data_IF_632606649866
#
_entry.id   IF_632606649866
#
_cell.length_a   1.000
_cell.length_b   1.000
_cell.length_c   1.000
_cell.angle_alpha   90.00
_cell.angle_beta   90.00
_cell.angle_gamma   90.00
#
_symmetry.space_group_name_H-M   'P 1'
#
loop_
_entity.id
_entity.type
_entity.pdbx_description
1 polymer ?
#
# COMPACT_ATOMS: atom_id res chain seq x y z
N UNK A 1 -18.10 6.07 -6.82
CA UNK A 1 -17.14 6.41 -5.54
C UNK A 1 -16.60 5.35 -5.20
N UNK A 2 -15.00 5.84 -4.26
CA UNK A 2 -14.35 5.34 -3.53
C UNK A 2 -14.55 5.25 -2.16
N UNK A 3 -14.50 3.58 -1.60
CA UNK A 3 -14.79 3.60 0.15
C UNK A 3 -13.50 3.46 0.35
N UNK A 4 -12.86 4.17 1.17
CA UNK A 4 -11.77 4.27 1.36
C UNK A 4 -11.19 4.54 3.26
N UNK A 5 -10.12 4.44 3.24
CA UNK A 5 -9.37 4.52 4.69
C UNK A 5 -7.79 5.14 4.73
N UNK A 6 -8.22 6.29 5.30
CA UNK A 6 -7.24 7.42 4.72
C UNK A 6 -5.42 6.56 5.29
N UNK A 7 -5.18 6.04 6.50
CA UNK A 7 -4.40 5.29 7.06
C UNK A 7 -4.59 3.80 6.87
N UNK A 8 -4.96 3.62 5.49
CA UNK A 8 -4.18 2.14 4.48
C UNK A 8 -3.78 2.51 3.73
N UNK A 9 -2.64 1.58 3.84
CA UNK A 9 -1.41 1.19 2.46
C UNK A 9 -1.98 1.09 1.53
N UNK A 10 -3.50 0.39 1.40
CA UNK A 10 -3.97 -0.08 -0.01
C UNK A 10 -4.76 1.50 -0.33
N UNK A 11 -5.14 1.89 -0.12
CA UNK A 11 -5.66 3.20 -0.31
C UNK A 11 -4.94 4.55 -0.54
N UNK A 12 -3.61 4.47 0.29
CA UNK A 12 -2.31 5.08 0.29
C UNK A 12 -1.80 4.56 -1.15
N UNK A 13 -2.02 3.74 -1.58
CA UNK A 13 -0.75 3.22 -3.24
C UNK A 13 -2.15 4.12 -4.49
N UNK A 14 -3.24 3.54 -4.26
CA UNK A 14 -3.99 4.61 -5.09
C UNK A 14 -4.31 6.22 -5.31
N UNK A 15 -3.90 6.66 -4.11
CA UNK A 15 -3.38 8.57 -4.10
C UNK A 15 -2.55 8.53 -4.66
N UNK A 16 -1.46 7.89 -4.13
CA UNK A 16 -0.50 8.83 -5.01
C UNK A 16 -0.07 7.87 -6.41
N UNK A 17 -1.01 6.69 -6.75
CA UNK A 17 -0.63 6.25 -8.20
C UNK A 17 -1.64 7.43 -9.16
N UNK A 18 -2.42 8.17 -8.52
CA UNK A 18 -3.68 9.02 -9.16
C UNK A 18 -2.84 10.27 -9.21
N UNK A 19 -1.99 10.53 -8.28
CA UNK A 19 -0.72 11.94 -8.04
C UNK A 19 0.24 11.91 -8.98
N UNK A 20 0.53 10.74 -9.65
CA UNK A 20 2.04 10.80 -10.15
C UNK A 20 1.34 10.53 -11.48
N UNK A 21 0.16 10.41 -12.16
CA UNK A 21 -0.45 10.33 -13.34
C UNK A 21 -1.16 11.86 -13.69
N UNK A 22 -0.72 12.96 -12.84
CA UNK A 22 -1.30 14.30 -12.60
C UNK A 22 -2.93 14.13 -12.61
N UNK A 23 -3.74 13.29 -12.19
CA UNK A 23 -5.48 13.07 -12.20
C UNK A 23 -5.85 13.93 -10.91
N UNK A 24 -6.93 14.19 -10.80
CA UNK A 24 -7.50 14.46 -10.09
C UNK A 24 -8.38 13.40 -9.49
N UNK A 25 -8.29 12.64 -8.07
CA UNK A 25 -9.60 11.78 -8.35
C UNK A 25 -10.61 11.84 -9.21
N UNK A 26 -11.04 11.38 -10.18
CA UNK A 26 -12.13 11.24 -10.66
C UNK A 26 -13.22 10.77 -10.14
N UNK A 27 -13.29 10.28 -8.72
CA UNK A 27 -14.83 9.79 -7.96
C UNK A 27 -15.17 10.54 -6.70
N UNK A 28 -15.95 10.41 -5.83
CA UNK A 28 -16.07 10.88 -4.31
C UNK A 28 -15.64 9.71 -3.79
N UNK A 29 -15.05 10.33 -2.89
CA UNK A 29 -14.64 9.31 -1.48
C UNK A 29 -15.09 9.16 -0.01
N UNK A 30 -15.69 8.35 0.28
CA UNK A 30 -16.80 7.84 1.20
C UNK A 30 -15.41 7.09 2.44
N UNK A 31 -15.25 7.82 3.52
CA UNK A 31 -14.37 6.95 4.29
C UNK A 31 -15.37 6.13 5.24
N UNK A 32 -14.42 5.04 5.51
CA UNK A 32 -14.97 3.98 5.85
C UNK A 32 -14.10 3.64 7.51
N UNK A 33 -14.40 3.64 8.41
CA UNK A 33 -13.47 4.17 10.19
C UNK A 33 -13.10 3.05 9.94
N UNK A 34 -11.89 2.43 10.02
CA UNK A 34 -11.60 1.10 10.11
C UNK A 34 -11.65 0.82 11.66
N UNK A 35 -11.07 1.65 12.29
CA UNK A 35 -11.20 1.57 14.41
C UNK A 35 -12.46 1.41 15.08
N UNK A 36 -13.35 1.75 14.31
CA UNK A 36 -14.50 1.62 14.43
C UNK A 36 -15.47 0.43 14.48
N UNK A 37 -14.53 -0.29 13.33
CA UNK A 37 -15.02 -1.33 12.54
C UNK A 37 -15.99 -1.25 11.80
N UNK A 38 -16.31 -0.04 11.12
CA UNK A 38 -16.98 0.13 10.19
C UNK A 38 -17.37 -1.01 8.42
N UNK A 39 -16.48 -1.41 8.53
CA UNK A 39 -15.47 -2.55 7.44
C UNK A 39 -16.60 -3.49 7.81
N UNK A 40 -17.17 -4.06 8.81
CA UNK A 40 -17.85 -5.49 9.30
C UNK A 40 -19.17 -5.07 9.06
N UNK A 41 -19.93 -3.78 8.81
CA UNK A 41 -21.15 -3.33 9.12
C UNK A 41 -21.97 -4.12 7.99
N UNK A 42 -23.13 -4.86 8.05
CA UNK A 42 -23.55 -5.53 7.42
C UNK A 42 -23.71 -5.00 5.53
N UNK A 43 -24.19 -3.59 6.08
CA UNK A 43 -24.09 -2.51 4.38
C UNK A 43 -22.88 -2.44 3.88
N UNK A 44 -21.60 -2.73 4.72
CA UNK A 44 -20.67 -2.78 3.67
C UNK A 44 -20.06 -4.04 3.39
N UNK A 45 -20.30 -4.70 4.43
CA UNK A 45 -19.87 -6.51 3.68
C UNK A 45 -20.66 -6.85 2.57
N UNK A 46 -21.98 -5.94 2.37
CA UNK A 46 -22.77 -6.12 0.79
C UNK A 46 -22.23 -5.33 -0.31
N UNK A 47 -20.78 -4.62 0.07
CA UNK A 47 -19.94 -4.07 -1.15
C UNK A 47 -18.96 -5.36 -1.23
N UNK A 48 -18.49 -5.19 -0.51
CA UNK A 48 -17.18 -5.96 -0.27
C UNK A 48 -17.26 -7.30 1.07
N UNK A 49 -17.39 -8.41 0.49
CA UNK A 49 -17.54 -9.23 1.87
C UNK A 49 -16.41 -9.79 2.95
N UNK A 50 -15.10 -9.58 2.00
CA UNK A 50 -14.11 -9.57 2.71
C UNK A 50 -13.56 -8.26 3.90
N UNK A 51 -14.54 -7.58 4.13
CA UNK A 51 -14.82 -6.58 5.12
C UNK A 51 -13.37 -5.56 5.04
N UNK A 52 -12.63 -5.19 3.35
CA UNK A 52 -11.70 -4.29 3.25
C UNK A 52 -12.23 -3.41 2.55
N UNK A 53 -10.75 -2.38 2.92
CA UNK A 53 -10.89 -1.10 1.60
C UNK A 53 -9.60 -1.00 1.24
N UNK A 54 -9.60 -0.50 -0.48
CA UNK A 54 -10.67 0.26 -0.44
C UNK A 54 -11.51 -0.45 -1.30
N UNK A 55 -13.19 -0.08 -2.05
CA UNK A 55 -13.52 -0.86 -2.52
C UNK A 55 -14.26 0.70 -3.96
N UNK A 56 -13.90 0.44 -5.48
CA UNK A 56 -14.12 1.19 -5.98
C UNK A 56 -15.74 1.05 -6.84
N UNK A 57 -16.75 1.83 -6.74
CA UNK A 57 -18.05 1.52 -7.41
C UNK A 57 -18.23 2.40 -8.43
N UNK A 58 -18.48 1.47 -9.45
CA UNK A 58 -18.38 2.66 -10.69
C UNK A 58 -19.84 3.44 -10.85
N UNK A 59 -19.60 4.19 -12.38
CA UNK A 59 -21.18 4.60 -12.57
C UNK A 59 -22.17 4.09 -12.79
N UNK A 60 -21.94 2.17 -13.03
CA UNK A 60 -23.23 1.55 -13.48
C UNK A 60 -23.16 0.55 -12.14
N UNK A 61 -22.36 0.65 -11.09
CA UNK A 61 -22.95 0.46 -9.79
C UNK A 61 -21.98 -1.08 -9.84
N UNK A 62 -20.99 -1.40 -10.54
CA UNK A 62 -20.16 -2.63 -10.28
C UNK A 62 -18.96 -2.29 -9.06
N UNK A 63 -19.15 -3.12 -8.12
CA UNK A 63 -18.24 -3.10 -6.96
C UNK A 63 -16.45 -3.54 -7.79
N UNK A 64 -15.93 -2.82 -7.90
CA UNK A 64 -14.28 -2.84 -7.60
C UNK A 64 -13.49 -3.38 -6.56
N UNK A 65 -12.80 -4.75 -6.02
CA UNK A 65 -12.45 -4.71 -5.11
C UNK A 65 -10.42 -4.93 -5.13
N UNK A 66 -9.73 -5.03 -3.96
CA UNK A 66 -8.64 -5.15 -4.49
C UNK A 66 -8.10 -3.75 -5.23
N UNK A 67 -6.94 -2.88 -4.21
CA UNK A 67 -6.48 -1.73 -4.97
C UNK A 67 -5.86 -1.96 -6.07
N UNK A 68 -5.23 -2.87 -6.33
CA UNK A 68 -4.56 -3.06 -8.19
C UNK A 68 -5.66 -2.94 -8.84
N UNK A 69 -6.48 -3.77 -8.34
CA UNK A 69 -7.56 -4.22 -9.67
C UNK A 69 -8.55 -3.03 -9.83
N UNK A 70 -8.34 -1.83 -8.60
CA UNK A 70 -8.71 -0.40 -8.95
C UNK A 70 -8.05 0.51 -9.73
N UNK A 71 -6.67 0.01 -9.86
CA UNK A 71 -5.55 0.83 -10.42
C UNK A 71 -5.77 0.54 -11.84
N UNK A 72 -5.74 -1.05 -12.05
CA UNK A 72 -5.45 -1.46 -13.09
C UNK A 72 -6.93 -0.92 -14.13
N UNK A 73 -8.49 -0.92 -13.39
CA UNK A 73 -9.20 -0.25 -14.06
C UNK A 73 -9.19 1.08 -14.50
N UNK A 74 -8.76 2.14 -13.73
CA UNK A 74 -8.21 3.55 -13.70
C UNK A 74 -7.01 3.27 -14.86
N UNK A 75 -6.09 2.94 -15.36
CA UNK A 75 -5.63 2.88 -16.42
C UNK A 75 -5.73 2.62 -17.14
N UNK A 76 -6.80 1.30 -17.77
CA UNK A 76 -7.65 1.51 -18.86
C UNK A 76 -8.51 2.56 -19.29
N UNK A 77 -9.33 3.74 -18.30
CA UNK A 77 -9.65 4.49 -18.79
C UNK A 77 -8.44 5.61 -18.82
N UNK A 78 -7.90 6.16 -18.04
CA UNK A 78 -6.36 6.95 -18.07
C UNK A 78 -5.09 6.37 -18.05
N UNK A 79 -4.78 6.24 -19.87
CA UNK A 79 -3.81 5.20 -19.91
C UNK A 79 -2.43 5.94 -20.06
N UNK A 80 -2.78 7.59 -19.91
CA UNK A 80 -1.30 8.62 -19.84
C UNK A 80 -1.51 9.40 -18.51
N UNK A 81 -0.19 9.01 -18.37
CA UNK A 81 1.34 8.23 -18.50
C UNK A 81 1.28 7.51 -18.49
N UNK A 82 1.63 6.04 -18.69
CA UNK A 82 1.23 4.57 -18.58
C UNK A 82 2.20 3.85 -17.47
N UNK A 83 1.51 3.79 -16.19
CA UNK A 83 2.41 3.52 -14.92
C UNK A 83 2.09 1.86 -15.02
N UNK A 84 1.66 1.15 -15.82
CA UNK A 84 1.75 -0.44 -15.79
C UNK A 84 2.12 -0.97 -16.80
N UNK A 85 3.05 -0.08 -17.68
CA UNK A 85 4.36 -0.79 -18.89
C UNK A 85 2.97 -0.27 -20.36
N UNK A 86 3.91 -0.14 -21.68
CA UNK A 86 3.38 0.01 -22.96
C UNK A 86 2.80 -1.21 -23.92
N UNK A 87 3.78 -2.21 -23.45
CA UNK A 87 3.96 -3.25 -24.27
C UNK A 87 3.34 -4.39 -23.40
N UNK A 88 2.86 -5.68 -24.11
CA UNK A 88 2.26 -6.90 -23.49
C UNK A 88 3.82 -7.21 -22.08
N UNK A 89 4.99 -7.18 -22.78
CA UNK A 89 6.27 -7.65 -21.93
C UNK A 89 6.50 -6.97 -20.91
N UNK A 90 6.28 -5.52 -21.00
CA UNK A 90 6.78 -4.51 -19.94
C UNK A 90 5.27 -4.48 -19.02
N UNK A 91 3.96 -4.82 -19.63
CA UNK A 91 3.27 -4.68 -18.52
C UNK A 91 3.19 -6.41 -17.78
N UNK A 92 3.69 -7.07 -18.16
CA UNK A 92 3.79 -8.49 -17.37
C UNK A 92 4.92 -8.64 -16.59
N UNK A 93 6.57 -7.75 -16.95
CA UNK A 93 7.29 -7.53 -15.75
C UNK A 93 7.33 -6.36 -14.56
N UNK A 94 6.18 -5.41 -14.86
CA UNK A 94 5.59 -4.03 -14.06
C UNK A 94 4.84 -5.01 -13.01
N UNK A 95 4.13 -6.13 -13.60
CA UNK A 95 3.31 -6.80 -13.21
C UNK A 95 3.41 -7.67 -11.91
N UNK A 96 4.51 -8.77 -12.52
CA UNK A 96 4.94 -9.40 -11.74
C UNK A 96 6.19 -8.35 -10.58
N UNK A 97 6.59 -7.65 -10.96
CA UNK A 97 7.32 -6.62 -9.80
C UNK A 97 6.10 -6.05 -8.67
N UNK A 98 5.68 -5.79 -9.03
CA UNK A 98 4.37 -5.58 -7.96
C UNK A 98 3.60 -6.81 -7.35
N UNK A 99 3.45 -7.34 -7.67
CA UNK A 99 2.96 -8.72 -7.19
C UNK A 99 4.27 -9.23 -6.40
N UNK A 100 5.03 -9.48 -6.64
CA UNK A 100 6.57 -9.70 -5.76
C UNK A 100 6.14 -8.92 -4.16
N UNK A 101 6.58 -7.32 -4.79
CA UNK A 101 6.09 -6.24 -3.67
C UNK A 101 4.95 -6.55 -2.54
N UNK A 102 3.82 -6.65 -3.23
CA UNK A 102 2.50 -6.62 -2.57
C UNK A 102 2.24 -8.30 -1.71
N UNK A 103 2.72 -9.19 -2.27
CA UNK A 103 2.82 -10.48 -1.89
C UNK A 103 4.04 -10.65 -0.47
N UNK A 104 5.03 -10.15 -0.75
CA UNK A 104 6.75 -11.00 0.06
C UNK A 104 6.89 -9.85 1.13
N UNK A 105 6.25 -8.46 0.58
CA UNK A 105 6.69 -7.15 1.47
C UNK A 105 5.39 -6.60 2.15
N UNK A 106 4.62 -6.35 1.41
CA UNK A 106 3.30 -5.77 1.51
C UNK A 106 2.53 -6.65 2.51
N UNK A 107 2.30 -7.93 1.88
CA UNK A 107 1.77 -8.88 2.92
C UNK A 107 2.02 -8.86 4.23
N UNK A 108 3.65 -9.49 4.18
CA UNK A 108 4.54 -9.65 5.16
C UNK A 108 4.09 -8.48 6.54
N UNK A 109 4.41 -7.63 6.05
CA UNK A 109 4.30 -6.29 6.95
C UNK A 109 2.98 -6.24 7.59
N UNK A 110 1.59 -6.29 6.58
CA UNK A 110 0.50 -6.58 6.82
C UNK A 110 0.37 -7.69 7.90
N UNK A 111 0.51 -8.72 8.21
CA UNK A 111 0.50 -10.23 9.13
C UNK A 111 1.22 -9.43 9.93
N UNK A 112 2.51 -8.67 9.85
CA UNK A 112 3.11 -8.28 11.53
C UNK A 112 2.46 -7.04 12.17
N UNK A 113 1.70 -6.21 11.72
CA UNK A 113 0.90 -5.22 12.09
C UNK A 113 -0.11 -5.67 12.74
N UNK A 114 -0.71 -6.67 11.96
CA UNK A 114 -1.95 -7.35 12.86
C UNK A 114 -1.79 -7.71 13.97
N UNK A 115 -0.68 -8.84 14.41
CA UNK A 115 0.06 -8.95 15.52
C UNK A 115 0.67 -8.10 16.65
N UNK A 116 0.34 -6.65 16.15
CA UNK A 116 0.55 -5.54 17.23
C UNK A 116 -0.84 -5.16 17.53
N UNK A 117 -1.71 -4.74 16.62
CA UNK A 117 -3.15 -3.75 16.87
C UNK A 117 -4.32 -4.60 17.56
N UNK A 118 -4.17 -4.11 18.12
CA UNK A 118 -5.53 -4.38 19.61
C UNK A 118 -6.82 -5.10 18.70
N UNK A 119 -7.28 -4.46 17.44
CA UNK A 119 -8.40 -4.91 17.19
C UNK A 119 -8.34 -6.24 16.43
N UNK A 120 -7.22 -6.46 15.99
CA UNK A 120 -6.89 -7.91 15.07
C UNK A 120 -6.52 -8.80 16.19
N UNK A 121 -5.77 -8.34 17.53
CA UNK A 121 -5.36 -9.36 18.44
C UNK A 121 -6.46 -9.79 19.11
N UNK A 122 -7.22 -8.81 19.35
CA UNK A 122 -9.03 -9.88 19.71
C UNK A 122 -9.74 -10.73 18.73
N UNK A 123 -9.31 -10.58 17.56
CA UNK A 123 -10.20 -11.36 16.58
C UNK A 123 -9.17 -12.43 15.94
N UNK A 124 -7.96 -12.78 15.91
CA UNK A 124 -7.01 -13.63 15.19
C UNK A 124 -6.07 -13.90 16.29
N UNK A 125 -6.06 -13.27 17.55
CA UNK A 125 -4.58 -13.57 18.58
C UNK A 125 -3.62 -12.82 18.22
N UNK A 126 -2.65 -13.06 18.84
CA UNK A 126 -0.91 -12.96 19.02
C UNK A 126 0.53 -13.70 19.08
N UNK A 127 1.39 -13.70 17.97
CA UNK A 127 1.74 -14.62 18.07
C UNK A 127 3.46 -13.99 17.76
N UNK A 128 4.41 -13.97 18.79
CA UNK A 128 5.60 -13.56 18.70
C UNK A 128 6.32 -14.55 17.83
N UNK A 129 5.93 -16.12 17.00
CA UNK A 129 6.58 -16.65 16.23
C UNK A 129 5.95 -16.37 15.08
N UNK A 130 5.07 -15.44 14.77
CA UNK A 130 4.49 -15.18 13.71
C UNK A 130 5.31 -13.57 12.85
N UNK A 131 5.20 -12.99 14.06
CA UNK A 131 6.45 -11.63 13.97
C UNK A 131 7.65 -12.01 13.76
N UNK A 132 8.14 -13.01 14.16
CA UNK A 132 9.50 -13.69 13.57
C UNK A 132 9.78 -14.05 12.51
N UNK A 133 8.68 -15.16 12.30
CA UNK A 133 8.66 -15.74 10.80
C UNK A 133 8.10 -14.66 9.70
N UNK A 134 7.64 -13.02 10.06
CA UNK A 134 7.43 -12.24 9.03
C UNK A 134 8.24 -11.63 9.21
N UNK A 135 9.50 -11.30 9.71
CA UNK A 135 10.45 -10.74 9.95
C UNK A 135 11.88 -10.90 8.75
N UNK A 136 11.74 -12.89 9.42
CA UNK A 136 12.61 -13.55 8.08
C UNK A 136 12.34 -13.45 6.81
N UNK A 137 10.70 -13.55 6.54
CA UNK A 137 10.45 -13.73 5.18
C UNK A 137 10.65 -12.52 4.46
N UNK A 138 10.57 -10.99 5.19
CA UNK A 138 10.24 -9.70 4.78
C UNK A 138 12.14 -9.42 4.60
N UNK A 139 13.36 -9.89 5.26
CA UNK A 139 14.61 -10.08 5.25
C UNK A 139 15.40 -10.53 3.82
N UNK A 140 14.46 -11.84 3.83
CA UNK A 140 14.67 -12.60 2.22
C UNK A 140 14.25 -11.83 0.87
N UNK A 141 12.99 -11.23 0.84
CA UNK A 141 12.02 -10.55 0.14
C UNK A 141 12.60 -8.85 -0.01
N UNK A 142 13.94 -8.68 0.70
CA UNK A 142 14.54 -7.06 0.68
C UNK A 142 15.34 -7.47 -0.17
N UNK A 143 16.56 -8.37 0.21
CA UNK A 143 17.57 -9.13 -0.50
C UNK A 143 17.59 -9.20 -1.94
N UNK A 144 16.07 -10.09 -2.11
CA UNK A 144 16.15 -10.28 -3.42
C UNK A 144 15.47 -9.17 -4.57
N UNK A 145 14.49 -7.80 -4.03
CA UNK A 145 14.21 -6.80 -4.17
C UNK A 145 15.17 -6.16 -4.88
N UNK A 146 16.17 -5.90 -3.55
CA UNK A 146 17.91 -5.31 -3.59
C UNK A 146 17.92 -5.36 -5.20
N UNK A 147 18.18 -6.76 -5.43
CA UNK A 147 19.12 -7.61 -6.30
C UNK A 147 17.89 -7.35 -7.95
N UNK A 148 16.64 -7.23 -7.66
CA UNK A 148 15.93 -7.06 -8.56
C UNK A 148 15.98 -5.61 -9.03
N UNK A 149 16.16 -4.47 -8.26
CA UNK A 149 16.15 -3.29 -8.98
C UNK A 149 17.35 -2.25 -8.86
N UNK A 150 19.02 -3.35 -8.76
CA UNK A 150 19.93 -2.90 -9.13
C UNK A 150 20.31 -2.06 -10.70
N UNK A 151 20.77 -0.85 -10.32
CA UNK A 151 21.13 0.09 -11.52
C UNK A 151 19.72 0.88 -12.32
N UNK A 152 18.70 0.49 -11.56
CA UNK A 152 17.52 0.97 -11.98
C UNK A 152 17.10 2.34 -11.19
N UNK A 153 16.54 3.53 -11.73
CA UNK A 153 15.70 4.81 -11.32
C UNK A 153 14.89 4.64 -10.14
N UNK A 154 13.82 3.62 -11.02
CA UNK A 154 12.71 3.23 -10.16
C UNK A 154 12.59 1.65 -9.92
N UNK A 155 12.00 1.17 -9.29
CA UNK A 155 11.66 -0.35 -9.01
C UNK A 155 11.78 -1.01 -9.89
N UNK A 156 10.93 -0.45 -11.36
CA UNK A 156 10.76 -1.32 -12.82
C UNK A 156 11.88 -0.45 -13.93
N UNK A 157 12.31 0.07 -13.38
CA UNK A 157 13.60 1.21 -14.46
C UNK A 157 13.64 2.36 -14.41
N UNK A 158 13.63 3.55 -15.56
CA UNK A 158 13.89 4.72 -15.55
C UNK A 158 12.37 5.49 -15.05
N UNK A 159 11.27 4.86 -15.62
CA UNK A 159 9.96 5.47 -14.88
C UNK A 159 9.42 5.24 -13.90
N UNK A 160 8.27 5.83 -13.38
CA UNK A 160 7.54 5.08 -11.93
C UNK A 160 6.66 4.64 -12.72
N UNK A 161 6.02 3.18 -11.86
CA UNK A 161 5.03 2.46 -12.29
C UNK A 161 4.53 2.30 -10.62
N UNK A 162 3.17 1.35 -11.13
CA UNK A 162 2.43 0.99 -9.79
C UNK A 162 3.18 0.14 -9.12
N UNK A 163 4.30 -0.33 -9.21
CA UNK A 163 5.05 -1.09 -8.43
C UNK A 163 6.14 -0.51 -7.03
N UNK A 164 5.94 0.96 -7.54
CA UNK A 164 6.60 2.18 -6.80
C UNK A 164 5.83 2.20 -5.83
N UNK A 165 4.61 3.21 -6.53
CA UNK A 165 3.40 3.16 -5.27
C UNK A 165 3.21 2.07 -4.73
N UNK A 166 2.69 0.79 -4.94
CA UNK A 166 2.99 0.19 -3.67
C UNK A 166 3.66 0.10 -2.62
N UNK A 167 5.88 0.08 -2.82
CA UNK A 167 5.98 -0.15 -1.85
C UNK A 167 6.58 1.24 -1.35
N UNK A 168 6.02 2.21 -1.79
CA UNK A 168 6.00 3.50 -1.08
C UNK A 168 5.18 3.31 0.51
N UNK A 169 3.79 3.23 -0.95
CA UNK A 169 2.38 3.09 0.65
C UNK A 169 2.56 1.89 1.64
N UNK A 170 3.36 1.05 1.52
CA UNK A 170 3.57 0.43 2.89
C UNK A 170 4.89 0.92 3.69
N UNK A 171 5.83 1.55 2.92
CA UNK A 171 6.89 1.87 3.95
C UNK A 171 6.64 3.40 4.73
N UNK A 172 5.60 3.94 4.14
CA UNK A 172 4.55 4.78 5.31
C UNK A 172 4.26 4.57 6.47
N UNK A 173 4.30 3.16 6.88
CA UNK A 173 3.89 2.51 7.69
C UNK A 173 4.67 1.21 8.89
N UNK A 174 5.96 1.19 7.78
CA UNK A 174 6.84 0.41 8.57
C UNK A 174 7.48 1.05 10.07
N UNK A 175 6.97 1.85 10.33
CA UNK A 175 7.13 1.84 12.31
C UNK A 175 6.87 1.26 12.99
N UNK A 176 5.04 0.64 11.84
CA UNK A 176 4.14 0.04 13.17
C UNK A 176 5.02 -1.27 13.66
N UNK A 177 5.82 -1.93 12.38
CA UNK A 177 6.70 -3.49 12.71
C UNK A 177 7.74 -3.18 12.92
N UNK A 178 8.61 -1.78 13.37
CA UNK A 178 9.71 -1.52 13.00
C UNK A 178 10.41 -2.28 11.82
N UNK A 179 10.31 -2.06 10.73
CA UNK A 179 10.60 -2.74 10.03
C UNK A 179 11.13 -1.57 8.48
N UNK A 180 11.12 -0.30 9.16
CA UNK A 180 11.94 0.82 8.17
C UNK A 180 12.98 0.32 7.39
N UNK A 181 13.14 1.04 5.98
CA UNK A 181 14.24 0.51 5.03
C UNK A 181 15.74 1.11 6.10
N UNK A 182 16.44 -0.14 5.59
CA UNK A 182 17.80 -0.18 6.06
C UNK A 182 18.62 0.38 5.13
N UNK A 183 19.83 1.30 5.44
CA UNK A 183 21.18 1.44 4.39
C UNK A 183 21.54 -0.06 4.26
N UNK A 184 21.74 -0.92 4.58
CA UNK A 184 22.25 -2.23 4.20
C UNK A 184 21.53 -2.66 2.67
N UNK A 185 20.45 -1.86 2.19
CA UNK A 185 19.73 -2.33 1.40
C UNK A 185 20.08 -0.53 0.30
N UNK A 186 21.37 -0.51 -0.52
CA UNK A 186 21.80 0.74 -0.77
C UNK A 186 20.71 1.16 -2.34
N UNK A 187 20.23 -0.12 -2.84
CA UNK A 187 19.72 0.49 -3.83
C UNK A 187 18.23 0.83 -3.34
N UNK A 188 17.40 0.23 -2.84
CA UNK A 188 15.84 0.46 -2.01
C UNK A 188 16.23 1.90 -1.11
N UNK A 189 17.17 1.93 -0.61
CA UNK A 189 17.49 3.47 0.39
C UNK A 189 17.63 4.34 -0.38
N UNK A 190 18.14 4.45 -1.46
CA UNK A 190 18.50 5.38 -2.44
C UNK A 190 16.87 5.42 -3.15
N UNK A 191 16.62 4.68 -3.83
CA UNK A 191 15.38 4.99 -4.23
C UNK A 191 14.18 5.55 -3.10
N UNK A 192 14.37 4.83 -2.18
CA UNK A 192 13.06 5.13 -0.87
C UNK A 192 13.05 7.13 -1.20
N UNK A 193 14.83 7.20 -0.75
CA UNK A 193 14.96 8.64 -0.41
C UNK A 193 14.77 9.51 -1.91
N UNK A 194 14.88 8.85 -2.91
CA UNK A 194 14.32 9.90 -3.90
C UNK A 194 12.90 10.07 -4.37
N UNK A 195 12.40 8.73 -3.67
CA UNK A 195 10.84 8.78 -4.26
C UNK A 195 9.70 9.71 -2.92
N UNK A 196 10.41 9.70 -1.88
CA UNK A 196 10.11 10.74 -0.77
C UNK A 196 9.94 11.86 -1.17
N UNK A 197 10.80 12.58 -2.16
CA UNK A 197 10.96 14.09 -2.44
C UNK A 197 9.85 14.13 -3.58
N UNK A 198 9.02 12.94 -4.36
CA UNK A 198 8.35 13.92 -5.23
C UNK A 198 7.13 14.63 -5.19
N UNK A 199 6.45 15.01 -5.49
CA UNK A 199 5.52 15.83 -5.14
C UNK A 199 4.03 15.19 -4.77
N UNK A 200 3.99 13.92 -5.68
CA UNK A 200 3.07 13.09 -5.89
C UNK A 200 2.72 12.30 -4.00
N UNK A 201 3.78 11.84 -3.28
CA UNK A 201 4.00 11.75 -2.41
C UNK A 201 3.95 12.58 -1.44
N UNK A 202 4.75 13.69 -1.85
CA UNK A 202 4.61 15.07 -0.70
C UNK A 202 3.13 15.82 -0.28
N UNK A 203 2.59 16.19 -1.51
CA UNK A 203 0.91 16.50 -1.64
C UNK A 203 0.15 15.55 -1.15
N UNK A 204 -0.05 13.92 -1.43
CA UNK A 204 -1.16 13.28 -1.24
C UNK A 204 -1.66 13.25 0.51
N UNK A 205 -1.67 14.24 0.77
CA UNK A 205 -2.04 14.67 2.47
C UNK A 205 -3.24 13.73 2.69
N UNK A 206 -3.12 12.28 2.85
CA UNK A 206 -3.49 11.48 4.26
C UNK A 206 -2.35 11.98 4.83
N UNK A 207 -3.41 12.95 5.89
CA UNK A 207 -2.28 13.78 6.41
C UNK A 207 -1.64 12.90 7.81
N UNK A 208 -0.50 13.25 7.54
CA UNK A 208 0.31 12.38 8.89
C UNK A 208 -0.13 12.93 10.29
N UNK A 209 -1.89 13.34 10.08
CA UNK A 209 -2.56 13.47 11.53
C UNK A 209 -3.03 11.91 11.76
N UNK A 210 -3.43 11.19 10.60
CA UNK A 210 -3.85 9.26 11.06
C UNK A 210 -2.46 9.02 11.32
N UNK A 211 -1.65 8.86 11.07
CA UNK A 211 -0.33 8.23 11.17
C UNK A 211 0.23 9.33 12.17
N UNK A 212 0.35 10.50 12.37
CA UNK A 212 0.82 10.68 14.26
C UNK A 212 -0.13 10.09 15.07
N UNK A 213 -1.41 9.97 15.34
CA UNK A 213 -2.40 9.44 16.37
C UNK A 213 -2.06 7.98 16.16
N UNK A 214 -1.43 7.20 15.51
CA UNK A 214 -0.90 5.55 15.05
C UNK A 214 0.22 5.70 16.48
N UNK A 215 1.13 6.45 15.95
CA UNK A 215 2.35 6.44 16.84
C UNK A 215 2.12 6.87 18.10
N UNK A 216 1.09 8.17 18.88
CA UNK A 216 0.74 8.64 19.63
C UNK A 216 0.18 7.49 20.57
N UNK A 217 -0.74 6.52 19.96
CA UNK A 217 -1.29 5.53 20.86
C UNK A 217 -0.55 4.46 21.31
N UNK A 218 0.60 4.14 20.64
CA UNK A 218 1.38 3.38 21.18
C UNK A 218 2.43 3.71 22.62
N UNK A 219 2.83 5.03 22.31
CA UNK A 219 2.74 5.44 23.76
C UNK A 219 2.31 5.53 25.05
N UNK A 220 1.43 5.95 25.01
CA UNK A 220 0.25 5.84 25.56
C UNK A 220 -0.19 4.49 26.39
N UNK A 221 0.38 2.98 25.90
CA UNK A 221 0.35 1.91 26.35
C UNK A 221 1.48 1.39 26.99
N UNK A 222 2.35 2.09 27.00
CA UNK A 222 3.83 1.70 27.30
C UNK A 222 4.09 2.24 28.99
N UNK A 223 2.75 2.75 29.71
CA UNK A 223 2.46 3.57 31.12
C UNK A 223 1.74 2.74 32.04
#
# INVERSE_FOLDING_TARGET
ILYSYPASPNTRRIAIYLKEKGLTPPYEEVVIDLMKGEQMAPEFLRRNPAGKVPVLETDDGVMITQSLSIVEYLEELYPNPPMIGTTPAERARVKALERFVDMEIMGTMGIMAQQKMPLYIERLGDSEAVIAYGRRRQKLALEQLETMVAGNTYLAGDKVTIADCTLYSIYEFAFLVDAELSPEYPNLYRWHQQFALRPAVQNSTLERSGIAQLKSSEKSTQH
#
